data_IF_292887552160
#
_entry.id   IF_292887552160
#
_cell.length_a   1.000
_cell.length_b   1.000
_cell.length_c   1.000
_cell.angle_alpha   90.00
_cell.angle_beta   90.00
_cell.angle_gamma   90.00
#
_symmetry.space_group_name_H-M   'P 1'
#
loop_
_entity.id
_entity.type
_entity.pdbx_description
1 polymer ?
#
# COMPACT_ATOMS: atom_id res chain seq x y z
N UNK A 1 -5.36 -2.01 19.54
CA UNK A 1 -5.09 -3.12 19.78
C UNK A 1 -6.42 -4.11 20.52
N UNK A 2 -7.65 -3.16 20.61
CA UNK A 2 -9.21 -3.89 20.66
C UNK A 2 -9.18 -5.03 19.62
N UNK A 3 -9.35 -4.30 18.55
CA UNK A 3 -9.57 -5.09 17.11
C UNK A 3 -8.98 -6.25 17.10
N UNK A 4 -7.76 -6.35 17.22
CA UNK A 4 -6.66 -7.95 17.52
C UNK A 4 -7.30 -8.38 18.59
N UNK A 5 -7.49 -8.07 19.61
CA UNK A 5 -8.77 -9.17 20.69
C UNK A 5 -9.73 -9.76 20.60
N UNK A 6 -10.47 -8.74 19.84
CA UNK A 6 -12.00 -9.21 19.51
C UNK A 6 -11.74 -9.89 18.33
N UNK A 7 -10.75 -10.48 17.64
CA UNK A 7 -10.48 -11.22 16.11
C UNK A 7 -9.41 -12.47 17.18
N UNK A 8 -9.15 -12.33 18.17
CA UNK A 8 -8.80 -13.47 18.77
C UNK A 8 -7.30 -13.18 18.12
N UNK A 9 -6.92 -12.46 17.54
CA UNK A 9 -5.24 -12.16 17.05
C UNK A 9 -4.20 -11.59 17.88
N UNK A 10 -3.27 -12.17 17.75
CA UNK A 10 -1.82 -11.36 18.51
C UNK A 10 -1.10 -10.71 17.69
N UNK A 11 -1.56 -8.85 18.30
CA UNK A 11 -1.21 -7.74 17.56
C UNK A 11 -0.91 -6.80 18.74
N UNK A 12 -0.16 -5.92 18.37
CA UNK A 12 0.20 -4.41 18.92
C UNK A 12 -0.57 -3.45 17.88
N UNK A 13 -1.36 -2.54 18.76
CA UNK A 13 -1.41 -0.93 18.18
C UNK A 13 -0.52 -0.06 18.34
N UNK A 14 0.41 0.63 17.35
CA UNK A 14 1.25 1.90 18.30
C UNK A 14 0.69 2.81 17.55
N UNK A 15 0.70 3.95 17.55
CA UNK A 15 0.66 5.36 17.13
C UNK A 15 1.98 5.52 16.29
N UNK A 16 1.90 5.71 15.08
CA UNK A 16 2.67 6.04 13.84
C UNK A 16 2.23 6.93 13.24
N UNK A 17 2.97 8.45 12.92
CA UNK A 17 3.12 9.01 11.60
C UNK A 17 4.51 8.90 10.96
N UNK A 18 4.13 8.82 9.64
CA UNK A 18 4.95 8.08 9.07
C UNK A 18 5.68 8.96 8.17
N UNK A 19 5.18 10.27 7.70
CA UNK A 19 5.99 11.17 7.88
C UNK A 19 7.24 12.02 8.65
N UNK A 20 6.94 11.62 9.55
CA UNK A 20 7.76 11.90 10.98
C UNK A 20 9.36 10.58 10.89
N UNK A 21 10.31 10.92 10.69
CA UNK A 21 11.07 9.83 10.39
C UNK A 21 11.93 9.33 11.85
N UNK A 22 11.62 10.30 12.31
CA UNK A 22 12.54 10.12 14.36
C UNK A 22 11.10 9.23 14.94
N UNK A 23 9.83 9.59 14.78
CA UNK A 23 8.63 8.76 15.08
C UNK A 23 9.08 6.98 14.72
N UNK A 24 8.98 7.06 13.24
CA UNK A 24 9.21 6.28 12.72
C UNK A 24 10.65 4.88 12.99
N UNK A 25 12.10 5.94 13.33
CA UNK A 25 12.84 5.13 13.93
C UNK A 25 12.82 4.23 15.38
N UNK A 26 12.27 5.47 16.07
CA UNK A 26 11.96 5.10 17.57
C UNK A 26 11.01 3.63 17.30
N UNK A 27 9.63 4.20 16.54
CA UNK A 27 8.67 3.04 16.42
C UNK A 27 9.30 1.50 16.50
N UNK A 28 10.24 1.29 14.90
CA UNK A 28 10.85 0.39 14.76
C UNK A 28 11.57 -0.48 15.50
N UNK A 29 12.34 0.69 16.03
CA UNK A 29 13.11 0.31 16.72
C UNK A 29 12.56 -0.06 18.37
N UNK A 30 11.22 0.11 19.05
CA UNK A 30 10.90 -0.69 19.98
C UNK A 30 9.83 -2.06 19.49
N UNK A 31 9.56 -2.09 18.11
CA UNK A 31 9.06 -3.41 18.01
C UNK A 31 10.49 -4.30 17.90
N UNK A 32 11.67 -3.85 17.04
CA UNK A 32 12.41 -4.70 16.83
C UNK A 32 13.15 -4.89 18.21
N UNK A 33 12.93 -4.00 18.98
CA UNK A 33 13.43 -4.98 20.99
C UNK A 33 12.38 -6.14 21.32
N UNK A 34 10.95 -5.67 21.18
CA UNK A 34 10.27 -6.18 21.54
C UNK A 34 9.67 -7.63 20.57
N UNK A 35 9.87 -7.71 19.57
CA UNK A 35 9.42 -8.47 18.65
C UNK A 35 10.58 -9.81 17.85
N UNK A 36 11.37 -9.07 17.81
CA UNK A 36 12.71 -8.83 16.45
C UNK A 36 12.45 -8.16 15.57
N UNK A 37 13.17 -8.85 14.21
CA UNK A 37 13.58 -8.30 13.15
C UNK A 37 12.27 -8.41 12.14
N UNK A 38 11.60 -7.31 12.09
CA UNK A 38 10.69 -7.47 11.09
C UNK A 38 10.36 -8.32 9.53
N UNK A 39 10.04 -9.44 9.36
CA UNK A 39 9.63 -10.31 7.86
C UNK A 39 9.18 -9.57 7.24
N UNK A 40 7.72 -9.14 7.37
CA UNK A 40 6.95 -8.46 6.45
C UNK A 40 6.59 -7.17 6.29
N UNK A 41 6.70 -6.67 5.56
CA UNK A 41 6.21 -5.18 5.88
C UNK A 41 5.08 -4.66 4.96
N UNK A 42 3.84 -4.31 5.76
CA UNK A 42 2.77 -3.66 4.29
C UNK A 42 2.78 -2.33 4.51
N UNK A 43 3.18 -1.42 3.36
CA UNK A 43 2.79 -0.28 3.65
C UNK A 43 1.47 0.22 2.62
N UNK A 44 0.74 0.46 3.83
CA UNK A 44 -0.94 0.56 3.50
C UNK A 44 -1.30 2.08 3.78
N UNK A 45 -0.42 2.83 4.72
CA UNK A 45 -1.11 4.46 5.06
C UNK A 45 -0.90 4.88 3.68
N UNK A 46 -2.32 6.01 3.64
CA UNK A 46 -2.10 6.85 1.93
C UNK A 46 -3.53 7.44 2.93
N UNK A 47 -3.40 8.67 1.82
CA UNK A 47 -4.51 9.73 2.01
C UNK A 47 -4.61 10.11 0.25
N UNK A 48 -5.69 11.00 0.04
CA UNK A 48 -6.24 11.72 -1.05
C UNK A 48 -6.58 13.23 -0.76
N UNK A 49 -5.58 14.12 -1.68
CA UNK A 49 -6.41 15.33 -1.78
C UNK A 49 -6.99 15.44 -3.35
N UNK A 50 -7.76 15.74 -3.91
CA UNK A 50 -8.61 15.26 -5.17
C UNK A 50 -8.73 16.73 -5.26
N UNK A 51 -7.78 17.50 -6.12
CA UNK A 51 -8.59 19.01 -6.97
C UNK A 51 -7.38 19.11 -8.24
N UNK A 52 -8.43 19.53 -9.15
CA UNK A 52 -8.23 20.02 -10.84
C UNK A 52 -6.72 20.60 -10.44
N UNK A 53 -5.74 20.01 -11.55
CA UNK A 53 -4.53 20.75 -11.47
C UNK A 53 -4.12 22.08 -11.46
N UNK A 54 -4.82 22.74 -12.31
CA UNK A 54 -5.05 24.36 -12.17
C UNK A 54 -5.63 24.74 -10.93
N UNK A 55 -5.96 23.97 -9.75
CA UNK A 55 -6.23 24.57 -8.64
C UNK A 55 -5.62 23.79 -7.47
N UNK A 56 -5.18 23.08 -7.76
CA UNK A 56 -4.14 22.12 -6.50
C UNK A 56 -3.14 23.27 -6.12
N UNK A 57 -3.19 22.93 -5.06
CA UNK A 57 -2.01 24.08 -3.84
C UNK A 57 -0.56 23.08 -4.06
N UNK A 58 0.39 23.72 -3.92
CA UNK A 58 1.65 23.17 -3.60
C UNK A 58 1.90 22.00 -2.52
N UNK A 59 1.10 22.44 -1.18
CA UNK A 59 0.66 21.92 -0.05
C UNK A 59 0.07 20.31 -0.27
N UNK A 60 -0.81 20.76 -1.25
CA UNK A 60 -1.89 19.21 -1.42
C UNK A 60 -1.25 18.20 -1.85
N UNK A 61 -0.08 18.79 -3.31
CA UNK A 61 1.00 18.06 -3.73
C UNK A 61 1.82 17.49 -2.67
N UNK A 62 2.46 18.15 -1.95
CA UNK A 62 3.84 17.43 -1.35
C UNK A 62 3.00 16.70 -0.25
N UNK A 63 1.86 16.83 0.70
CA UNK A 63 1.18 16.30 1.28
C UNK A 63 0.83 14.74 0.87
N UNK A 64 0.69 14.40 -0.74
CA UNK A 64 0.49 13.34 -1.06
C UNK A 64 1.83 12.36 -1.27
N UNK A 65 3.09 13.00 -1.70
CA UNK A 65 4.05 12.27 -2.20
C UNK A 65 4.52 11.92 -1.10
N UNK A 66 4.47 12.55 0.17
CA UNK A 66 5.63 12.54 1.60
C UNK A 66 4.37 11.42 2.24
N UNK A 67 3.09 11.11 1.86
CA UNK A 67 2.67 10.58 2.76
C UNK A 67 2.72 9.11 1.99
N UNK A 68 2.15 9.35 0.65
CA UNK A 68 2.07 8.09 -0.14
C UNK A 68 2.85 7.53 -1.22
N UNK A 69 4.26 8.14 -0.94
CA UNK A 69 5.44 7.76 -1.87
C UNK A 69 6.59 7.62 -0.70
N UNK A 70 6.89 9.00 -0.22
CA UNK A 70 8.17 9.13 0.46
C UNK A 70 8.29 8.08 1.67
N UNK A 71 6.98 7.69 2.37
CA UNK A 71 6.94 7.05 3.53
C UNK A 71 7.21 5.79 2.95
N UNK A 72 6.68 5.56 2.02
CA UNK A 72 7.05 4.01 1.54
C UNK A 72 8.65 3.83 1.54
N UNK A 73 9.40 4.65 0.62
CA UNK A 73 10.75 4.48 0.86
C UNK A 73 11.06 4.89 2.32
N UNK A 74 10.54 5.26 3.09
CA UNK A 74 11.13 5.79 4.51
C UNK A 74 11.03 4.42 5.58
N UNK A 75 9.73 3.69 5.48
CA UNK A 75 9.78 2.23 6.25
C UNK A 75 10.29 1.14 5.57
N UNK A 76 10.25 1.27 4.27
CA UNK A 76 11.23 -0.05 3.77
C UNK A 76 12.58 -0.04 3.82
N UNK A 77 13.20 1.17 3.88
CA UNK A 77 14.74 1.49 4.17
C UNK A 77 14.87 0.74 5.68
N UNK A 78 14.01 1.56 6.77
CA UNK A 78 14.42 0.82 8.08
C UNK A 78 14.39 -0.36 8.33
N UNK A 79 13.32 -1.18 7.65
CA UNK A 79 12.94 -2.88 7.57
C UNK A 79 14.56 -3.52 6.72
N UNK A 80 15.17 -2.94 5.81
CA UNK A 80 15.99 -3.52 4.95
C UNK A 80 17.06 -4.23 5.90
N UNK A 81 17.75 -3.59 6.69
CA UNK A 81 18.96 -4.18 7.50
C UNK A 81 18.78 -5.66 7.97
N UNK A 82 17.10 -5.88 8.82
CA UNK A 82 16.95 -6.95 9.14
C UNK A 82 17.13 -7.80 8.67
N UNK A 83 16.10 -7.51 8.03
CA UNK A 83 15.86 -8.94 6.38
C UNK A 83 16.99 -9.24 5.45
N UNK A 84 17.92 -8.37 5.45
CA UNK A 84 19.09 -8.66 4.41
C UNK A 84 19.86 -9.71 5.28
N UNK A 85 20.15 -9.52 6.86
CA UNK A 85 20.47 -10.53 7.58
C UNK A 85 19.84 -11.87 7.73
N UNK A 86 18.71 -11.40 7.86
CA UNK A 86 17.54 -13.03 7.59
C UNK A 86 18.01 -13.47 6.68
N UNK A 87 18.26 -12.84 5.16
CA UNK A 87 18.17 -13.56 4.21
C UNK A 87 16.71 -13.77 3.89
N UNK A 88 15.93 -13.09 4.44
CA UNK A 88 14.26 -13.68 4.19
C UNK A 88 13.71 -12.18 4.43
N UNK A 89 12.47 -11.92 3.58
CA UNK A 89 11.59 -10.59 3.60
C UNK A 89 10.46 -10.69 2.52
N UNK A 90 9.42 -9.71 2.96
CA UNK A 90 8.50 -9.38 2.19
C UNK A 90 7.72 -7.74 2.43
N UNK A 91 8.21 -7.46 1.18
CA UNK A 91 7.54 -5.83 1.07
C UNK A 91 6.44 -6.02 0.45
N UNK A 92 5.22 -5.17 0.86
CA UNK A 92 3.78 -5.41 -0.01
C UNK A 92 3.03 -4.01 -0.02
N UNK A 93 3.58 -3.10 -0.92
CA UNK A 93 2.50 -1.94 -0.94
C UNK A 93 1.60 -1.52 -1.57
N UNK A 94 0.27 -1.09 -0.99
CA UNK A 94 -0.69 -0.58 -1.45
C UNK A 94 -0.94 0.35 -2.20
N UNK A 95 -0.70 -0.11 -3.44
CA UNK A 95 -1.06 0.81 -4.90
C UNK A 95 -2.42 1.04 -5.17
N UNK A 96 -2.68 1.58 -6.22
CA UNK A 96 -4.22 1.94 -7.09
C UNK A 96 -4.37 1.41 -8.06
N UNK A 97 -4.99 0.82 -8.41
CA UNK A 97 -5.46 1.27 -10.15
C UNK A 97 -5.62 2.39 -10.78
N UNK A 98 -5.66 3.56 -9.53
CA UNK A 98 -5.25 5.32 -10.25
C UNK A 98 -3.68 5.04 -10.75
N UNK A 99 -2.53 4.37 -10.25
CA UNK A 99 -1.23 4.51 -10.43
C UNK A 99 -1.36 4.21 -11.95
N UNK A 100 -2.22 3.06 -12.49
CA UNK A 100 -1.85 2.87 -13.55
C UNK A 100 -2.77 3.70 -14.59
N UNK A 101 -3.75 4.21 -14.73
CA UNK A 101 -5.05 4.30 -15.36
C UNK A 101 -5.14 5.47 -15.44
N UNK A 102 -4.60 6.69 -14.44
CA UNK A 102 -4.88 7.93 -13.83
C UNK A 102 -6.28 8.08 -13.52
N UNK A 103 -6.49 9.47 -12.84
CA UNK A 103 -7.81 10.14 -13.19
C UNK A 103 -8.19 11.41 -12.80
N UNK A 104 -8.90 11.88 -13.25
CA UNK A 104 -8.97 13.75 -13.05
C UNK A 104 -9.29 13.58 -11.64
N UNK A 105 -8.53 14.76 -11.67
CA UNK A 105 -8.71 15.76 -10.48
C UNK A 105 -7.50 14.64 -9.23
N UNK A 106 -6.92 13.57 -9.61
CA UNK A 106 -5.78 13.04 -8.49
C UNK A 106 -4.57 12.88 -9.34
N UNK A 107 -3.80 14.13 -10.24
CA UNK A 107 -2.81 13.56 -11.19
C UNK A 107 -1.69 13.69 -9.44
N UNK A 108 -1.54 14.45 -8.36
CA UNK A 108 -0.56 13.49 -7.55
C UNK A 108 -0.66 12.67 -6.95
N UNK A 109 -2.08 12.00 -6.81
CA UNK A 109 -2.55 10.72 -5.85
C UNK A 109 -1.63 9.76 -6.97
N UNK A 110 -2.26 9.75 -8.38
CA UNK A 110 -1.75 8.78 -9.76
C UNK A 110 0.04 8.83 -9.57
N UNK A 111 0.57 9.89 -9.75
CA UNK A 111 1.76 9.93 -9.62
C UNK A 111 2.20 9.07 -8.59
N UNK A 112 2.42 9.63 -7.09
CA UNK A 112 2.37 9.08 -5.79
C UNK A 112 2.52 7.13 -6.11
N UNK A 113 1.02 7.29 -6.48
CA UNK A 113 1.39 5.61 -6.35
C UNK A 113 1.81 4.78 -7.80
N UNK A 114 1.95 5.61 -9.02
CA UNK A 114 2.28 5.25 -10.04
C UNK A 114 4.06 4.90 -9.64
N UNK A 115 4.73 6.47 -9.25
CA UNK A 115 6.04 6.06 -8.41
C UNK A 115 6.46 5.16 -6.92
N UNK A 116 5.43 4.42 -6.58
CA UNK A 116 5.34 3.63 -6.00
C UNK A 116 5.74 2.04 -6.48
N UNK A 117 5.00 1.96 -7.96
CA UNK A 117 5.37 0.65 -8.54
C UNK A 117 6.57 0.69 -8.84
N UNK A 118 7.18 2.05 -9.73
CA UNK A 118 8.66 2.17 -10.32
C UNK A 118 9.64 1.97 -8.98
N UNK A 119 9.44 2.48 -7.90
CA UNK A 119 10.38 2.25 -6.49
C UNK A 119 10.55 0.55 -6.41
N UNK A 120 9.13 0.29 -6.13
CA UNK A 120 9.15 -1.39 -5.59
C UNK A 120 10.00 -2.24 -6.57
N UNK A 121 9.64 -1.97 -7.97
CA UNK A 121 10.58 -2.63 -9.33
C UNK A 121 12.01 -2.74 -9.13
N UNK A 122 12.54 -1.50 -8.92
CA UNK A 122 13.90 -1.29 -8.45
C UNK A 122 14.43 -1.68 -6.99
N UNK A 123 13.88 -1.69 -6.28
CA UNK A 123 14.17 -2.35 -4.94
C UNK A 123 14.36 -3.55 -5.08
N UNK A 124 13.29 -4.46 -5.29
CA UNK A 124 13.06 -5.69 -6.10
C UNK A 124 14.43 -6.48 -6.91
N UNK A 125 14.78 -5.69 -7.82
CA UNK A 125 16.52 -5.77 -8.50
C UNK A 125 17.17 -5.83 -7.36
N UNK A 126 17.05 -4.76 -6.73
CA UNK A 126 18.81 -4.45 -5.65
C UNK A 126 18.63 -5.63 -4.88
N UNK A 127 17.32 -6.20 -4.25
CA UNK A 127 17.61 -6.77 -2.92
C UNK A 127 17.39 -8.63 -3.16
N UNK A 128 16.49 -8.94 -4.62
CA UNK A 128 15.81 -9.71 -4.81
C UNK A 128 16.87 -10.94 -4.30
N UNK A 129 18.25 -10.66 -4.52
CA UNK A 129 19.55 -11.82 -4.18
C UNK A 129 19.87 -12.79 -2.73
N UNK A 130 18.62 -11.40 -1.79
CA UNK A 130 18.85 -11.91 -0.40
C UNK A 130 17.37 -12.49 0.09
N UNK A 131 16.22 -13.01 -0.99
CA UNK A 131 15.16 -13.86 -0.84
C UNK A 131 14.15 -12.76 0.13
N UNK A 132 14.07 -11.56 -0.53
CA UNK A 132 13.52 -10.41 -0.13
C UNK A 132 12.68 -10.28 -1.33
N UNK A 133 11.82 -10.43 -1.34
CA UNK A 133 10.51 -9.98 -2.45
C UNK A 133 9.69 -8.74 -1.90
N UNK A 134 9.61 -7.98 -2.84
CA UNK A 134 9.07 -6.46 -3.22
C UNK A 134 7.48 -6.43 -4.44
N UNK A 135 6.60 -6.05 -3.48
CA UNK A 135 5.62 -6.49 -4.58
C UNK A 135 4.58 -5.31 -4.36
N UNK A 136 3.74 -5.02 -5.21
CA UNK A 136 2.55 -4.22 -5.05
C UNK A 136 1.24 -4.73 -5.07
N UNK A 137 0.40 -4.77 -4.36
CA UNK A 137 -1.00 -5.01 -4.76
C UNK A 137 -1.91 -3.78 -5.30
N UNK A 138 -3.25 -3.48 -6.73
CA UNK A 138 -3.30 -2.50 -6.51
C UNK A 138 -4.85 -2.66 -6.40
N UNK A 139 -5.18 -1.95 -5.82
CA UNK A 139 -7.00 -1.68 -5.89
C UNK A 139 -7.50 -0.95 -6.63
N UNK A 140 -8.76 -1.77 -7.10
CA UNK A 140 -9.57 -0.69 -7.55
C UNK A 140 -10.51 -0.16 -6.60
N UNK A 141 -12.16 0.40 -7.13
CA UNK A 141 -12.99 0.73 -6.29
C UNK A 141 -13.58 -0.22 -5.14
N UNK A 142 -12.81 -0.05 -3.78
CA UNK A 142 -12.87 -0.83 -2.48
C UNK A 142 -14.48 -0.13 -1.59
N UNK A 143 -15.37 -1.22 -1.15
CA UNK A 143 -16.35 -0.71 -0.13
C UNK A 143 -15.66 -0.30 1.54
N UNK A 144 -15.36 1.04 1.17
CA UNK A 144 -14.78 1.45 2.61
C UNK A 144 -15.75 2.57 2.78
N UNK A 145 -15.10 3.52 4.32
CA UNK A 145 -16.13 4.59 4.44
C UNK A 145 -16.12 5.45 3.63
N UNK A 146 -15.10 5.94 2.31
CA UNK A 146 -14.54 6.64 1.55
C UNK A 146 -15.68 6.39 0.77
N UNK A 147 -16.25 5.60 0.19
CA UNK A 147 -17.32 4.65 -0.94
C UNK A 147 -18.37 4.92 -0.43
N UNK A 148 -19.18 4.62 1.08
CA UNK A 148 -20.06 4.73 1.33
C UNK A 148 -20.69 5.99 1.36
N UNK A 149 -19.90 7.12 1.30
CA UNK A 149 -20.32 8.59 1.45
C UNK A 149 -20.66 8.84 0.28
N UNK A 150 -20.68 8.06 -0.68
CA UNK A 150 -21.35 8.50 -2.09
C UNK A 150 -23.22 8.04 -2.63
N UNK A 151 -23.71 8.94 -3.31
CA UNK A 151 -24.76 8.69 -3.48
C UNK A 151 -24.94 7.39 -4.12
N UNK A 152 -26.35 6.99 -4.61
CA UNK A 152 -26.43 5.44 -5.34
C UNK A 152 -26.27 6.22 -6.67
N UNK A 153 -26.61 7.15 -7.40
CA UNK A 153 -25.88 7.34 -8.65
C UNK A 153 -24.68 7.56 -8.80
N UNK A 154 -23.99 7.84 -7.83
CA UNK A 154 -22.30 7.46 -8.09
C UNK A 154 -21.92 6.37 -8.21
N UNK A 155 -22.35 5.63 -6.64
CA UNK A 155 -22.16 4.41 -6.66
C UNK A 155 -22.14 3.39 -7.76
N UNK A 156 -23.30 3.65 -8.93
CA UNK A 156 -24.10 2.94 -9.94
C UNK A 156 -23.07 3.21 -10.81
N UNK A 157 -23.03 4.55 -11.19
CA UNK A 157 -21.76 4.88 -11.93
C UNK A 157 -20.23 4.29 -11.85
N UNK A 158 -19.96 3.80 -10.78
CA UNK A 158 -18.48 3.23 -10.26
C UNK A 158 -18.42 2.10 -10.55
N UNK A 159 -19.72 1.73 -10.48
CA UNK A 159 -19.90 -0.32 -10.45
C UNK A 159 -20.42 -0.42 -11.82
N UNK A 160 -20.44 0.07 -12.61
CA UNK A 160 -20.31 0.09 -14.34
C UNK A 160 -19.27 -0.03 -14.98
N UNK A 161 -18.02 0.73 -14.19
CA UNK A 161 -16.68 0.65 -14.21
C UNK A 161 -16.73 -0.64 -14.21
N UNK A 162 -16.51 -1.40 -13.89
CA UNK A 162 -16.10 -2.58 -12.55
C UNK A 162 -16.76 -4.06 -13.61
N UNK A 163 -16.10 -4.96 -14.66
CA UNK A 163 -16.21 -5.68 -15.35
C UNK A 163 -16.85 -6.85 -14.31
N UNK A 164 -17.01 -7.00 -12.69
CA UNK A 164 -17.29 -7.91 -12.12
C UNK A 164 -18.50 -7.36 -11.46
N UNK A 165 -19.26 -6.29 -11.75
CA UNK A 165 -20.19 -5.78 -11.63
C UNK A 165 -20.39 -5.21 -10.01
N UNK A 166 -19.69 -5.35 -9.08
CA UNK A 166 -19.33 -5.04 -7.37
C UNK A 166 -18.12 -4.44 -7.20
N UNK A 167 -18.54 -3.70 -6.18
CA UNK A 167 -17.22 -2.91 -5.39
C UNK A 167 -16.52 -4.08 -4.60
N UNK A 168 -15.05 -4.16 -4.40
CA UNK A 168 -14.59 -5.48 -3.72
C UNK A 168 -14.35 -4.48 -2.29
N UNK A 169 -13.88 -5.73 -1.87
CA UNK A 169 -13.80 -5.78 -0.06
C UNK A 169 -13.10 -5.69 0.26
N UNK A 170 -12.54 -4.76 1.41
CA UNK A 170 -11.44 -4.88 2.09
C UNK A 170 -10.87 -6.54 1.78
N UNK A 171 -11.72 -7.42 1.82
CA UNK A 171 -11.09 -8.92 2.12
C UNK A 171 -10.41 -9.47 0.82
N UNK A 172 -11.10 -9.23 -0.21
CA UNK A 172 -10.73 -9.02 -1.48
C UNK A 172 -8.65 -8.68 -1.48
N UNK A 173 -8.85 -7.78 -1.68
CA UNK A 173 -7.58 -6.67 -1.08
C UNK A 173 -6.81 -7.84 0.04
N UNK A 174 -7.13 -7.90 1.23
CA UNK A 174 -6.10 -8.68 2.29
C UNK A 174 -6.01 -10.10 1.90
N UNK A 175 -7.09 -11.11 0.88
CA UNK A 175 -6.42 -12.05 0.69
C UNK A 175 -4.87 -11.95 -0.61
N UNK A 176 -4.94 -10.82 -0.79
CA UNK A 176 -4.09 -11.11 -2.03
C UNK A 176 -2.68 -9.83 -1.62
N UNK A 177 -2.59 -9.69 -0.29
CA UNK A 177 -1.94 -9.60 0.85
C UNK A 177 -1.28 -10.62 1.77
N UNK A 178 -1.87 -11.23 1.58
CA UNK A 178 -1.75 -12.75 2.37
C UNK A 178 -1.11 -13.95 1.87
N UNK A 179 -1.39 -13.17 0.23
CA UNK A 179 -0.73 -14.50 -0.68
C UNK A 179 0.48 -14.21 -0.98
N UNK A 180 0.84 -12.99 -1.30
CA UNK A 180 2.11 -12.06 -1.18
C UNK A 180 3.23 -12.58 -0.02
N UNK A 181 2.51 -12.18 1.42
CA UNK A 181 3.42 -12.56 2.21
C UNK A 181 4.05 -13.96 2.62
N UNK A 182 2.95 -14.92 2.15
CA UNK A 182 3.01 -16.43 2.38
C UNK A 182 4.86 -16.92 1.33
N UNK A 183 5.04 -18.62 1.53
CA UNK A 183 5.82 -18.62 1.26
C UNK A 183 5.87 -19.20 -0.48
N UNK A 184 4.27 -19.03 -0.50
CA UNK A 184 3.76 -19.29 -2.47
C UNK A 184 4.23 -18.72 -2.91
N UNK A 185 4.60 -17.20 -2.43
CA UNK A 185 4.74 -16.33 -3.56
C UNK A 185 6.00 -16.00 -3.38
N UNK A 186 7.30 -16.86 -3.01
CA UNK A 186 8.81 -16.61 -2.93
C UNK A 186 9.14 -16.83 -3.90
N UNK A 187 8.72 -16.88 -5.50
CA UNK A 187 8.94 -16.61 -6.84
C UNK A 187 9.00 -15.10 -7.26
N UNK A 188 7.45 -14.20 -6.62
CA UNK A 188 6.83 -13.10 -7.21
C UNK A 188 7.32 -12.03 -6.58
N UNK A 189 8.48 -11.27 -7.45
CA UNK A 189 8.73 -9.98 -6.98
C UNK A 189 9.04 -9.11 -7.91
N UNK A 190 8.55 -7.62 -7.44
CA UNK A 190 8.25 -6.56 -8.59
C UNK A 190 7.27 -6.72 -9.42
N UNK A 191 6.15 -7.49 -8.67
CA UNK A 191 4.66 -7.67 -9.90
C UNK A 191 3.95 -6.72 -9.16
N UNK A 192 3.27 -5.88 -10.13
CA UNK A 192 1.72 -5.55 -9.47
C UNK A 192 0.61 -6.85 -9.74
N UNK A 193 -0.06 -7.05 -7.97
CA UNK A 193 -1.18 -7.36 -8.65
C UNK A 193 -2.55 -6.85 -8.32
N UNK A 194 -2.96 -7.08 -9.56
CA UNK A 194 -4.33 -6.06 -9.57
C UNK A 194 -5.72 -6.71 -9.26
N UNK A 195 -6.26 -5.64 -8.16
CA UNK A 195 -7.50 -6.21 -7.23
C UNK A 195 -8.77 -5.63 -7.34
N UNK A 196 -9.11 -5.56 -8.58
CA UNK A 196 -9.78 -4.64 -9.06
C UNK A 196 -11.36 -4.86 -9.88
N UNK A 197 -11.37 -6.01 -10.08
CA UNK A 197 -12.82 -6.27 -10.70
C UNK A 197 -13.11 -6.11 -12.04
N UNK A 198 -11.51 -6.35 -12.55
CA UNK A 198 -11.45 -6.45 -14.45
C UNK A 198 -11.06 -4.06 -14.72
N UNK A 199 -11.43 -3.59 -13.90
CA UNK A 199 -11.51 -2.23 -14.29
C UNK A 199 -9.74 -2.11 -14.92
N UNK A 200 -8.69 -2.11 -14.68
CA UNK A 200 -7.55 -2.72 -15.36
C UNK A 200 -6.97 -3.45 -15.48
N UNK A 201 -6.60 -4.01 -16.99
CA UNK A 201 -5.83 -5.46 -17.60
C UNK A 201 -4.78 -4.67 -18.23
N UNK A 202 -3.79 -5.84 -17.19
CA UNK A 202 -2.18 -5.39 -18.33
C UNK A 202 -1.35 -6.85 -18.54
#
# INVERSE_FOLDING_TARGET
SQAFAEAGIQGVGVALNVNDAAQVDAVLTDIGKRFGDIAILVNNAGITHDNLLLRMKEDEWDDILDTNLKSVYRLSKAVLRGMMKARAGRIINIGSVVGATGNAGQSNYAAAKAGMVGFSKSLAREIGSRNITVNCVAPGFIDTDMTRGLSDEQRKALVGQIPLGRLGGAVDVAAAVVFLASPGAGYITGATLHVNGGMHMD
#
